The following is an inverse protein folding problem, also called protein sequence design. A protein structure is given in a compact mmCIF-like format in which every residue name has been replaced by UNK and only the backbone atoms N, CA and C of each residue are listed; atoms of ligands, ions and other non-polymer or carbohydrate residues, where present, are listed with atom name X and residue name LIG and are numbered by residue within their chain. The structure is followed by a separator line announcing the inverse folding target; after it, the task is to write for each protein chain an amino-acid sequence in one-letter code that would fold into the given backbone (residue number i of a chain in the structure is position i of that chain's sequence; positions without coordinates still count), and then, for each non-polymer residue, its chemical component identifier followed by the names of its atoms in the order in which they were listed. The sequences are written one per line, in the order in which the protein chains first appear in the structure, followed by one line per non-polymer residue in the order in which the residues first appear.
data_IF_234447428275
#
_entry.id   IF_234447428275
#
_cell.length_a   1.000
_cell.length_b   1.000
_cell.length_c   1.000
_cell.angle_alpha   90.00
_cell.angle_beta   90.00
_cell.angle_gamma   90.00
#
_symmetry.space_group_name_H-M   'P 1'
#
loop_
_entity.id
_entity.type
_entity.pdbx_description
1 polymer ?
#
# COMPACT_ATOMS: atom_id res chain seq x y z
N UNK A 1 20.20 -3.91 7.15
CA UNK A 1 21.46 -3.84 6.52
C UNK A 1 21.81 -5.30 5.97
N UNK A 2 21.82 -6.84 7.10
CA UNK A 2 22.33 -7.89 6.93
C UNK A 2 21.85 -8.95 5.68
N UNK A 3 21.07 -8.08 5.09
CA UNK A 3 20.54 -9.16 3.62
C UNK A 3 21.37 -8.50 2.83
N UNK A 4 22.02 -7.42 2.41
CA UNK A 4 22.40 -6.21 1.27
C UNK A 4 23.91 -6.84 1.91
N UNK A 5 24.33 -7.04 2.78
CA UNK A 5 25.92 -7.36 3.04
C UNK A 5 25.87 -8.79 2.79
N UNK A 6 24.81 -9.90 3.44
CA UNK A 6 25.25 -11.32 3.24
C UNK A 6 25.10 -11.15 1.10
N UNK A 7 24.69 -10.41 0.89
CA UNK A 7 24.18 -10.07 -0.77
C UNK A 7 25.84 -10.02 -1.12
N UNK A 8 26.67 -9.27 -0.99
CA UNK A 8 27.46 -8.79 -1.54
C UNK A 8 28.79 -9.71 -1.09
N UNK A 9 28.67 -10.68 0.03
CA UNK A 9 29.33 -11.90 0.48
C UNK A 9 28.96 -13.18 -0.37
N UNK A 10 28.51 -13.04 -0.68
CA UNK A 10 27.86 -14.76 -1.23
C UNK A 10 27.63 -14.36 -3.11
N UNK A 11 27.70 -13.71 -3.32
CA UNK A 11 27.33 -12.93 -4.89
C UNK A 11 26.00 -13.07 -5.18
N UNK A 12 25.09 -13.42 -4.26
CA UNK A 12 23.47 -13.47 -4.52
C UNK A 12 23.02 -12.29 -4.64
N UNK A 13 21.89 -11.65 -6.01
CA UNK A 13 22.20 -10.36 -5.91
C UNK A 13 20.14 -10.50 -5.47
N UNK A 14 20.03 -9.08 -4.60
CA UNK A 14 19.41 -8.87 -4.02
C UNK A 14 18.72 -7.55 -4.23
N UNK A 15 17.38 -7.61 -4.61
CA UNK A 15 16.55 -6.53 -4.14
C UNK A 15 15.38 -6.41 -3.52
N UNK A 16 14.87 -5.54 -2.76
CA UNK A 16 13.89 -5.15 -1.67
C UNK A 16 13.03 -4.14 -2.19
N UNK A 17 12.08 -4.55 -2.29
CA UNK A 17 10.50 -3.80 -2.33
C UNK A 17 9.91 -3.46 -0.91
N UNK A 18 9.94 -2.10 -0.49
CA UNK A 18 9.10 -1.57 0.54
C UNK A 18 7.75 -1.12 0.38
N UNK A 19 6.94 -1.48 0.44
CA UNK A 19 5.05 -1.64 0.40
C UNK A 19 5.07 -0.40 1.75
N UNK A 20 3.63 0.40 1.26
CA UNK A 20 3.46 1.10 2.60
C UNK A 20 2.27 0.47 2.45
N UNK A 21 0.86 0.67 3.02
CA UNK A 21 -0.09 -0.16 3.76
C UNK A 21 -0.65 -1.04 2.71
N UNK A 22 -0.59 -2.39 2.49
CA UNK A 22 -1.05 -2.92 1.40
C UNK A 22 -2.44 -3.27 1.27
N UNK A 23 -3.23 -2.89 0.86
CA UNK A 23 -4.72 -2.97 0.57
C UNK A 23 -4.93 -3.42 -0.61
N UNK A 24 -6.40 -3.95 -0.72
CA UNK A 24 -6.66 -4.39 -2.39
C UNK A 24 -7.64 -5.61 -2.39
N UNK A 25 -7.99 -6.49 -2.83
CA UNK A 25 -8.86 -7.63 -2.83
C UNK A 25 -8.09 -9.08 -1.98
N UNK A 26 -8.69 -9.81 -0.90
CA UNK A 26 -8.23 -10.78 0.02
C UNK A 26 -8.26 -11.99 -1.02
N UNK A 27 -7.36 -12.87 -0.93
CA UNK A 27 -7.51 -13.88 -1.59
C UNK A 27 -7.58 -15.48 -0.27
N UNK A 28 -7.64 -14.49 0.88
CA UNK A 28 -7.59 -14.87 2.23
C UNK A 28 -8.83 -14.89 2.84
N UNK A 29 -9.11 -15.90 3.77
CA UNK A 29 -10.60 -15.51 4.93
C UNK A 29 -9.95 -14.36 5.67
N UNK A 30 -9.04 -13.96 5.75
CA UNK A 30 -8.79 -13.37 7.30
C UNK A 30 -8.24 -12.06 7.63
N UNK A 31 -8.87 -11.01 7.78
CA UNK A 31 -8.07 -9.73 7.57
C UNK A 31 -6.89 -9.39 7.74
N UNK A 32 -6.04 -8.56 6.72
CA UNK A 32 -4.60 -8.50 7.70
C UNK A 32 -4.45 -7.11 7.73
N UNK A 33 -3.50 -6.97 8.62
CA UNK A 33 -3.67 -5.89 9.53
C UNK A 33 -3.28 -4.57 9.07
N UNK A 34 -3.24 -4.79 7.64
CA UNK A 34 -3.31 -2.96 7.27
C UNK A 34 -4.95 -2.89 6.09
N UNK A 35 -4.87 -4.44 6.11
CA UNK A 35 -6.74 -4.07 5.61
C UNK A 35 -8.00 -3.81 6.82
N UNK A 36 -6.95 -4.31 7.99
CA UNK A 36 -8.26 -3.69 9.24
C UNK A 36 -8.10 -2.56 9.82
N UNK A 37 -7.21 -1.78 8.96
CA UNK A 37 -7.13 -0.11 8.91
C UNK A 37 -8.55 0.17 8.22
N UNK A 38 -8.59 0.07 7.08
CA UNK A 38 -9.51 0.00 6.46
C UNK A 38 -11.55 -0.34 6.55
N UNK A 39 -11.03 -1.37 7.52
CA UNK A 39 -12.41 -2.01 8.36
C UNK A 39 -12.63 -1.08 9.06
N UNK A 40 -11.76 -0.58 9.93
CA UNK A 40 -11.82 0.35 11.35
C UNK A 40 -12.37 1.31 11.00
N UNK A 41 -12.13 2.18 9.66
CA UNK A 41 -12.47 3.38 8.95
C UNK A 41 -13.97 2.63 8.47
N UNK A 42 -14.74 2.14 7.90
CA UNK A 42 -15.91 1.90 8.15
C UNK A 42 -16.78 1.62 9.05
N UNK A 43 -16.12 0.84 9.98
CA UNK A 43 -17.02 0.70 11.57
C UNK A 43 -17.38 1.86 12.33
N UNK A 44 -16.55 2.91 11.60
CA UNK A 44 -16.83 4.17 12.25
C UNK A 44 -15.70 4.19 13.66
N UNK A 45 -15.06 3.43 13.77
CA UNK A 45 -13.50 3.37 14.72
C UNK A 45 -13.17 5.13 15.02
N UNK A 46 -13.83 5.70 15.76
CA UNK A 46 -13.27 7.02 15.65
C UNK A 46 -11.46 7.18 16.34
N UNK A 47 -11.09 5.90 16.87
CA UNK A 47 -9.66 6.13 17.89
C UNK A 47 -8.41 5.56 16.50
N UNK A 48 -9.15 5.51 15.27
CA UNK A 48 -8.21 5.81 14.06
C UNK A 48 -7.82 7.13 13.68
N UNK A 49 -6.86 7.98 14.84
CA UNK A 49 -6.42 9.18 14.73
C UNK A 49 -6.11 9.50 13.28
N UNK A 50 -6.93 10.65 12.67
CA UNK A 50 -6.42 11.53 11.42
C UNK A 50 -5.13 11.50 10.83
N UNK A 51 -4.30 10.45 10.60
CA UNK A 51 -2.72 10.66 10.60
C UNK A 51 -2.96 10.53 9.02
N UNK A 52 -1.84 11.26 8.50
CA UNK A 52 -1.82 11.12 6.61
C UNK A 52 -1.42 9.18 6.61
N UNK A 53 -1.99 8.73 5.87
CA UNK A 53 -1.69 7.01 5.49
C UNK A 53 -1.18 7.08 3.81
N UNK A 54 -0.03 6.17 4.11
CA UNK A 54 0.34 5.91 2.46
C UNK A 54 -0.10 4.65 2.31
N UNK A 55 -0.93 4.35 1.13
CA UNK A 55 -1.37 3.23 0.47
C UNK A 55 -1.14 2.70 -0.49
N UNK A 56 -0.89 0.80 -0.84
CA UNK A 56 -0.59 0.69 -2.13
C UNK A 56 -1.43 -0.46 -2.35
N UNK A 57 -1.94 -0.71 -4.07
CA UNK A 57 -3.09 -2.17 -4.12
C UNK A 57 -2.12 -3.24 -4.06
N UNK A 58 -2.50 -4.02 -4.03
CA UNK A 58 -1.61 -5.29 -3.16
C UNK A 58 -1.07 -5.98 -5.08
N UNK A 59 -2.08 -5.80 -5.92
CA UNK A 59 -1.89 -6.62 -7.11
C UNK A 59 -0.59 -5.51 -7.60
N UNK A 60 -0.59 -4.43 -7.28
CA UNK A 60 0.31 -2.99 -7.63
C UNK A 60 1.63 -3.33 -7.43
N UNK A 61 1.44 -4.16 -5.84
CA UNK A 61 2.36 -4.65 -5.50
C UNK A 61 3.50 -6.10 -6.00
N UNK A 62 2.06 -7.32 -6.03
CA UNK A 62 2.71 -7.99 -6.87
C UNK A 62 3.24 -7.64 -8.15
N UNK A 63 3.11 -6.67 -9.18
CA UNK A 63 3.30 -6.16 -10.24
C UNK A 63 4.85 -5.58 -10.09
N UNK A 64 4.85 -4.96 -9.37
CA UNK A 64 6.32 -4.05 -8.90
C UNK A 64 7.32 -5.09 -8.48
N UNK A 65 7.22 -6.25 -7.88
CA UNK A 65 8.10 -7.49 -7.42
C UNK A 65 8.39 -8.16 -8.95
N UNK A 66 7.31 -8.15 -9.58
CA UNK A 66 7.23 -8.57 -10.80
C UNK A 66 8.18 -8.10 -11.71
N UNK A 67 8.58 -6.85 -12.13
CA UNK A 67 8.83 -5.82 -12.51
C UNK A 67 10.34 -5.59 -12.28
N UNK A 68 10.41 -5.85 -10.68
CA UNK A 68 12.53 -5.67 -10.28
C UNK A 68 13.17 -7.08 -10.35
N UNK A 69 12.18 -8.24 -10.60
CA UNK A 69 12.69 -9.34 -10.50
C UNK A 69 13.28 -9.74 -12.42
N UNK A 70 11.97 -9.14 -12.76
CA UNK A 70 12.65 -8.97 -14.55
C UNK A 70 13.47 -8.15 -14.99
N UNK A 71 13.84 -6.93 -14.39
CA UNK A 71 14.86 -5.90 -14.29
C UNK A 71 16.01 -6.15 -14.26
N UNK A 72 17.03 -6.73 -15.20
CA UNK A 72 18.48 -6.92 -14.85
C UNK A 72 19.20 -5.58 -14.08
N UNK A 73 18.89 -4.87 -14.32
CA UNK A 73 19.53 -3.56 -14.03
C UNK A 73 18.77 -2.87 -12.60
N UNK A 74 17.98 -3.73 -11.61
CA UNK A 74 17.14 -3.18 -10.66
C UNK A 74 18.17 -3.30 -9.54
N UNK A 75 18.50 -2.77 -8.61
CA UNK A 75 19.31 -2.67 -7.40
C UNK A 75 18.89 -2.12 -6.36
N UNK A 76 19.39 -2.22 -5.32
CA UNK A 76 19.00 -1.91 -3.73
C UNK A 76 17.57 -2.10 -3.64
N UNK A 77 16.71 -0.94 -2.73
CA UNK A 77 16.07 -0.54 -2.20
C UNK A 77 15.01 0.17 -3.53
N UNK A 78 13.61 -0.45 -3.41
CA UNK A 78 12.35 0.26 -4.15
C UNK A 78 11.45 0.61 -2.81
N UNK A 79 10.51 2.02 -3.11
CA UNK A 79 9.74 2.60 -2.17
C UNK A 79 7.84 1.80 -3.16
N UNK A 80 7.55 1.33 -2.62
CA UNK A 80 6.47 1.03 -3.84
C UNK A 80 5.04 1.72 -2.63
N UNK A 81 4.61 2.68 -3.13
CA UNK A 81 3.58 3.57 -2.54
C UNK A 81 3.16 4.17 -3.59
N UNK A 82 1.99 3.94 -3.73
CA UNK A 82 1.29 4.79 -4.76
C UNK A 82 0.18 6.20 -4.76
N UNK A 83 -0.28 6.30 -3.17
CA UNK A 83 -0.96 7.26 -2.89
C UNK A 83 -0.52 7.63 -1.53
N UNK A 84 -0.40 9.01 -0.97
CA UNK A 84 -0.29 10.18 -0.26
C UNK A 84 -1.88 10.21 0.46
N UNK A 85 -2.29 9.72 0.63
CA UNK A 85 -4.01 10.55 1.11
C UNK A 85 -4.36 10.70 2.52
N UNK A 86 -4.51 11.87 2.87
CA UNK A 86 -5.44 12.28 3.99
C UNK A 86 -6.31 11.14 4.62
N UNK A 87 -6.19 10.42 5.82
CA UNK A 87 -7.57 9.67 6.16
C UNK A 87 -8.48 10.26 5.67
N UNK A 88 -8.50 11.52 6.22
CA UNK A 88 -9.79 12.43 5.73
C UNK A 88 -10.30 12.54 4.23
N UNK A 89 -9.46 12.57 3.34
CA UNK A 89 -9.90 12.34 2.18
C UNK A 89 -10.42 11.07 1.73
N UNK A 90 -9.93 9.62 2.78
CA UNK A 90 -10.16 8.39 2.41
C UNK A 90 -11.89 8.52 2.88
N UNK A 91 -12.34 8.91 4.24
CA UNK A 91 -13.35 9.47 4.80
C UNK A 91 -13.72 10.11 3.73
N UNK A 92 -13.87 11.61 3.40
CA UNK A 92 -14.53 12.46 2.86
C UNK A 92 -15.13 11.63 1.49
N UNK A 93 -14.20 10.85 0.34
CA UNK A 93 -14.60 9.87 -0.28
C UNK A 93 -15.39 8.85 0.42
N UNK A 94 -15.44 8.40 1.31
CA UNK A 94 -16.29 7.54 2.37
C UNK A 94 -17.78 8.10 2.62
N UNK A 95 -17.72 9.55 3.30
CA UNK A 95 -18.44 10.39 3.92
C UNK A 95 -17.82 11.69 4.30
N UNK A 96 -18.51 12.67 3.73
CA UNK A 96 -18.46 14.06 3.54
C UNK A 96 -18.18 14.77 5.23
N UNK A 97 -17.14 15.53 5.79
CA UNK A 97 -16.98 16.79 6.87
C UNK A 97 -15.74 16.60 7.03
N UNK A 98 -15.20 18.37 7.14
CA UNK A 98 -14.24 18.58 7.38
C UNK A 98 -13.51 18.35 8.91
N UNK A 99 -11.68 18.49 9.47
CA UNK A 99 -11.15 18.72 9.82
C UNK A 99 -9.92 18.38 9.48
N UNK A 100 -8.81 19.02 10.16
CA UNK A 100 -7.26 19.25 9.86
C UNK A 100 -6.23 18.02 10.30
N UNK A 101 -5.06 18.25 9.43
CA UNK A 101 -4.33 17.07 9.47
C UNK A 101 -3.09 17.39 9.61
N UNK A 102 -2.51 16.12 10.17
CA UNK A 102 -0.62 15.97 10.29
C UNK A 102 -0.06 15.96 9.03
N UNK A 103 0.94 16.49 8.87
CA UNK A 103 2.35 16.37 7.99
C UNK A 103 2.97 15.86 8.41
N UNK A 104 2.71 14.42 8.10
CA UNK A 104 3.71 13.34 8.15
C UNK A 104 4.37 13.16 6.49
N UNK A 105 5.40 12.98 6.36
CA UNK A 105 6.32 13.24 4.62
C UNK A 105 5.77 11.89 4.11
N UNK A 106 5.72 12.63 2.43
CA UNK A 106 5.25 11.71 1.70
C UNK A 106 6.61 10.64 1.16
N UNK A 107 5.86 9.45 0.52
CA UNK A 107 6.89 8.54 0.35
C UNK A 107 6.77 8.98 -1.40
N UNK A 108 8.14 9.07 -1.80
CA UNK A 108 8.37 8.90 -3.17
C UNK A 108 8.65 7.44 -3.97
N UNK A 109 7.56 7.15 -4.96
CA UNK A 109 7.83 5.67 -5.57
C UNK A 109 8.67 6.39 -7.16
N UNK A 110 9.02 7.06 -7.15
CA UNK A 110 10.25 7.43 -8.43
C UNK A 110 11.18 6.32 -9.06
N UNK A 111 11.52 6.23 -8.19
CA UNK A 111 12.73 5.24 -8.80
C UNK A 111 12.32 3.70 -9.48
N UNK A 112 10.71 3.52 -8.73
CA UNK A 112 10.23 2.45 -9.07
C UNK A 112 9.39 2.83 -10.63
N UNK A 113 8.99 4.09 -10.13
CA UNK A 113 8.22 4.64 -11.60
C UNK A 113 9.13 4.53 -13.09
N UNK A 114 10.39 5.11 -12.51
CA UNK A 114 10.92 4.95 -13.74
C UNK A 114 11.95 3.58 -14.24
N UNK A 115 11.41 2.77 -13.55
CA UNK A 115 11.69 1.34 -14.21
C UNK A 115 9.98 0.72 -15.32
N UNK A 116 9.47 1.86 -15.49
CA UNK A 116 8.08 1.54 -15.85
C UNK A 116 6.73 1.07 -14.91
N UNK A 117 7.02 1.22 -13.61
CA UNK A 117 6.00 0.56 -13.05
C UNK A 117 4.57 1.84 -12.53
N UNK A 118 3.48 1.21 -13.48
CA UNK A 118 2.28 2.09 -13.25
C UNK A 118 1.65 1.40 -11.92
N UNK A 119 0.65 2.56 -11.27
CA UNK A 119 -0.13 1.77 -10.37
C UNK A 119 -1.95 2.42 -10.54
N UNK A 120 -2.52 2.12 -10.00
CA UNK A 120 -4.13 1.81 -9.86
C UNK A 120 -4.14 3.58 -9.16
N UNK A 121 -6.01 3.84 -9.75
CA UNK A 121 -6.22 4.80 -9.16
C UNK A 121 -6.71 4.43 -7.60
N UNK A 122 -6.79 5.06 -6.74
CA UNK A 122 -6.83 4.51 -5.37
C UNK A 122 -8.01 4.36 -5.15
N UNK A 123 -9.21 4.77 -5.52
CA UNK A 123 -10.67 4.77 -5.67
C UNK A 123 -11.05 3.36 -6.29
N UNK A 124 -10.33 3.22 -7.36
CA UNK A 124 -10.38 1.35 -7.54
C UNK A 124 -9.91 0.39 -6.53
N UNK A 125 -8.85 0.61 -5.73
CA UNK A 125 -8.28 0.06 -5.34
C UNK A 125 -8.99 0.09 -3.62
N UNK A 126 -9.46 1.02 -3.30
CA UNK A 126 -10.40 1.24 -2.24
C UNK A 126 -12.07 0.27 -2.76
N UNK A 127 -12.30 0.40 -3.86
CA UNK A 127 -13.99 -0.13 -4.31
C UNK A 127 -13.47 -1.12 -4.28
N UNK A 128 -12.45 -2.08 -4.39
CA UNK A 128 -12.08 -3.13 -4.96
C UNK A 128 -11.83 -4.06 -3.39
N UNK A 129 -11.21 -3.31 -2.12
CA UNK A 129 -11.12 -3.84 -1.15
C UNK A 129 -12.11 -4.02 -0.46
N UNK A 130 -13.18 -2.99 -0.62
CA UNK A 130 -14.63 -3.02 0.21
C UNK A 130 -15.59 -4.13 -0.25
N UNK A 131 -15.51 -4.40 -1.75
CA UNK A 131 -16.24 -5.25 -1.94
C UNK A 131 -15.83 -6.80 -2.24
N UNK A 132 -14.38 -6.62 -1.63
CA UNK A 132 -13.86 -7.99 -1.26
C UNK A 132 -13.92 -8.03 0.31
N UNK A 133 -14.11 -6.96 1.18
CA UNK A 133 -14.29 -7.46 2.51
C UNK A 133 -15.95 -7.91 2.56
N UNK A 134 -17.22 -7.44 1.92
CA UNK A 134 -18.41 -7.80 1.79
C UNK A 134 -18.11 -9.11 0.89
N UNK A 135 -17.84 -9.76 0.04
CA UNK A 135 -17.80 -10.56 -0.45
C UNK A 135 -17.57 -12.05 0.94
N UNK A 136 -16.25 -11.43 1.67
CA UNK A 136 -15.70 -11.98 2.91
C UNK A 136 -16.80 -12.07 3.97
N UNK A 137 -18.06 -11.61 4.23
CA UNK A 137 -18.93 -11.14 5.36
C UNK A 137 -17.88 -10.31 6.44
N UNK A 138 -17.04 -9.75 6.08
CA UNK A 138 -15.83 -9.10 7.12
C UNK A 138 -17.05 -7.55 7.32
N UNK A 139 -17.69 -6.93 6.67
CA UNK A 139 -18.67 -6.06 6.78
C UNK A 139 -19.84 -6.39 6.05
N UNK A 140 -21.26 -5.39 6.57
CA UNK A 140 -22.02 -5.95 6.04
C UNK A 140 -23.04 -4.28 5.20
#
# INVERSE_FOLDING_TARGET
MEAFDYAKRTGVDVVSVCPSLVIGPMLQLTVNASSSVVVDFLKGDRLVKMKLRHFVDVRDVADALLLVYETPEASGRYICNSHARLVSDVIRLLRSWFVQVSHEPAFSSNKLQALGWKFRPFEETLRDSVESFKAAGVIH
#
